data_IF_336728835386
#
_entry.id   IF_336728835386
#
_cell.length_a   1.000
_cell.length_b   1.000
_cell.length_c   1.000
_cell.angle_alpha   90.00
_cell.angle_beta   90.00
_cell.angle_gamma   90.00
#
_symmetry.space_group_name_H-M   'P 1'
#
loop_
_entity.id
_entity.type
_entity.pdbx_description
1 polymer ?
#
# COMPACT_ATOMS: atom_id res chain seq x y z
N UNK A 1 7.90 0.40 -17.61
CA UNK A 1 8.75 -1.14 -17.10
C UNK A 1 9.73 -1.23 -18.39
N UNK A 2 10.74 -2.00 -18.14
CA UNK A 2 12.34 -2.20 -18.88
C UNK A 2 12.51 -3.73 -18.78
N UNK A 3 12.39 -4.77 -19.60
CA UNK A 3 12.78 -6.29 -18.83
C UNK A 3 14.28 -6.23 -19.79
N UNK A 4 15.26 -6.81 -18.82
CA UNK A 4 16.51 -7.12 -19.23
C UNK A 4 16.43 -8.72 -19.28
N UNK A 5 16.31 -9.43 -20.48
CA UNK A 5 16.76 -10.41 -20.64
C UNK A 5 17.75 -11.18 -19.90
N UNK A 6 18.79 -10.50 -20.03
CA UNK A 6 20.30 -11.48 -19.71
C UNK A 6 20.12 -11.28 -18.36
N UNK A 7 19.42 -10.19 -17.31
CA UNK A 7 19.82 -10.58 -15.88
C UNK A 7 18.52 -10.87 -15.33
N UNK A 8 17.43 -11.25 -16.25
CA UNK A 8 15.64 -11.10 -15.50
C UNK A 8 15.68 -10.23 -14.37
N UNK A 9 15.49 -8.77 -14.79
CA UNK A 9 15.04 -8.12 -14.44
C UNK A 9 14.37 -7.14 -15.01
N UNK A 10 13.34 -6.24 -14.21
CA UNK A 10 12.43 -5.60 -15.02
C UNK A 10 12.72 -4.73 -13.51
N UNK A 11 13.01 -3.36 -15.16
CA UNK A 11 13.28 -2.19 -14.61
C UNK A 11 12.60 -0.96 -14.72
N UNK A 12 12.09 -0.47 -13.57
CA UNK A 12 11.41 1.13 -13.75
C UNK A 12 12.05 2.00 -14.48
N UNK A 13 10.85 2.88 -15.65
CA UNK A 13 11.35 3.84 -16.45
C UNK A 13 11.11 5.34 -15.12
N UNK A 14 10.06 5.13 -14.54
CA UNK A 14 9.79 5.87 -13.71
C UNK A 14 10.25 6.23 -12.57
N UNK A 15 11.54 5.34 -11.76
CA UNK A 15 11.75 5.14 -10.70
C UNK A 15 12.57 5.14 -10.92
N UNK A 16 13.79 6.03 -11.02
CA UNK A 16 15.14 5.42 -11.64
C UNK A 16 15.79 4.77 -10.16
N UNK A 17 16.74 3.69 -10.56
CA UNK A 17 17.25 2.60 -9.96
C UNK A 17 16.04 1.90 -8.99
N UNK A 18 15.24 1.63 -9.58
CA UNK A 18 14.26 0.74 -9.15
C UNK A 18 13.67 -0.27 -10.00
N UNK A 19 14.02 -1.91 -9.43
CA UNK A 19 13.15 -2.66 -10.21
C UNK A 19 11.88 -3.36 -9.49
N UNK A 20 11.07 -4.35 -10.43
CA UNK A 20 10.55 -5.44 -9.92
C UNK A 20 10.81 -6.48 -8.56
N UNK A 21 10.61 -6.37 -7.67
CA UNK A 21 11.42 -6.92 -6.78
C UNK A 21 10.93 -8.35 -6.97
N UNK A 22 11.90 -9.36 -6.38
CA UNK A 22 11.73 -10.83 -7.00
C UNK A 22 10.88 -11.54 -5.70
N UNK A 23 11.06 -10.54 -5.04
CA UNK A 23 9.95 -11.20 -3.20
C UNK A 23 9.14 -10.15 -3.43
N UNK A 24 7.55 -10.57 -3.87
CA UNK A 24 6.39 -9.48 -3.50
C UNK A 24 5.87 -8.78 -2.01
N UNK A 25 6.40 -9.99 -1.13
CA UNK A 25 6.09 -9.99 -0.24
C UNK A 25 6.51 -8.07 1.27
N UNK A 26 5.86 -8.01 1.09
CA UNK A 26 6.08 -6.54 1.85
C UNK A 26 6.18 -6.54 3.27
N UNK A 27 5.44 -6.91 3.81
CA UNK A 27 5.40 -7.37 5.08
C UNK A 27 4.68 -6.54 6.12
N UNK A 28 3.92 -5.99 5.64
CA UNK A 28 2.98 -5.23 5.82
C UNK A 28 1.82 -5.72 5.25
N UNK A 29 0.82 -4.61 5.64
CA UNK A 29 -0.66 -4.75 5.01
C UNK A 29 -1.27 -6.74 4.80
N UNK A 30 -0.98 -6.64 5.31
CA UNK A 30 -0.83 -8.71 5.64
C UNK A 30 -2.55 -8.46 5.00
N UNK A 31 -3.03 -9.44 3.94
CA UNK A 31 -4.64 -9.99 3.21
C UNK A 31 -4.46 -8.96 2.12
N UNK A 32 -3.71 -7.83 1.55
CA UNK A 32 -3.38 -7.11 0.52
C UNK A 32 -3.01 -8.13 -0.67
N UNK A 33 -3.94 -8.35 -1.46
CA UNK A 33 -3.46 -8.51 -2.70
C UNK A 33 -3.65 -8.31 -4.11
N UNK A 34 -3.62 -6.99 -3.91
CA UNK A 34 -3.28 -5.81 -5.05
C UNK A 34 -1.95 -4.80 -4.69
N UNK A 35 -1.21 -5.29 -5.52
CA UNK A 35 0.22 -3.76 -5.61
C UNK A 35 1.50 -4.50 -6.46
N UNK A 36 2.23 -3.58 -7.00
CA UNK A 36 3.99 -3.84 -7.35
C UNK A 36 4.36 -3.60 -6.53
N UNK A 37 5.18 -4.29 -5.97
CA UNK A 37 6.80 -3.94 -5.07
C UNK A 37 7.87 -3.48 -5.98
N UNK A 38 8.41 -2.60 -5.79
CA UNK A 38 9.84 -2.45 -5.87
C UNK A 38 10.52 -2.16 -5.24
N UNK A 39 11.76 -2.47 -5.45
CA UNK A 39 13.11 -2.51 -4.73
C UNK A 39 14.67 -1.98 -5.36
N UNK A 40 15.39 -1.31 -4.65
CA UNK A 40 16.63 -0.55 -4.98
C UNK A 40 17.32 -1.92 -6.18
N UNK A 41 17.73 -1.35 -7.70
CA UNK A 41 18.66 -2.08 -8.17
C UNK A 41 19.91 -2.39 -7.71
N UNK A 42 19.96 -3.52 -6.63
CA UNK A 42 21.68 -4.15 -6.03
C UNK A 42 22.56 -4.06 -7.21
N UNK A 43 23.44 -3.20 -7.33
CA UNK A 43 24.53 -2.84 -8.29
C UNK A 43 25.54 -4.08 -7.98
N UNK A 44 25.67 -4.45 -6.99
CA UNK A 44 26.38 -5.43 -6.37
C UNK A 44 25.88 -6.69 -6.00
N UNK A 45 26.08 -7.87 -5.94
CA UNK A 45 25.57 -9.19 -5.50
C UNK A 45 25.57 -9.10 -4.51
N UNK A 46 25.73 -8.47 -3.16
CA UNK A 46 25.17 -8.89 -2.46
C UNK A 46 23.71 -8.05 -2.29
N UNK A 47 22.84 -9.44 -1.19
CA UNK A 47 21.60 -9.19 -1.17
C UNK A 47 21.79 -8.27 0.09
N UNK A 48 21.39 -7.14 0.03
CA UNK A 48 20.90 -6.52 1.76
C UNK A 48 19.89 -7.30 2.88
N UNK A 49 20.39 -7.68 3.86
CA UNK A 49 19.09 -7.88 4.89
C UNK A 49 18.27 -6.92 4.68
N UNK A 50 18.32 -5.83 4.68
CA UNK A 50 16.93 -4.59 4.46
C UNK A 50 17.59 -3.44 3.58
N UNK A 51 16.07 -3.41 2.57
CA UNK A 51 16.53 -2.35 1.37
C UNK A 51 16.63 -0.77 2.40
N UNK A 52 17.22 -0.42 1.64
CA UNK A 52 17.14 1.03 2.62
C UNK A 52 15.70 1.86 2.69
N UNK A 53 15.32 1.90 1.32
CA UNK A 53 13.77 2.26 1.16
C UNK A 53 13.00 1.10 0.31
N UNK A 54 11.62 0.77 -0.05
CA UNK A 54 11.18 -0.17 -1.30
C UNK A 54 9.88 1.15 -1.33
N UNK A 55 9.89 1.21 -2.64
CA UNK A 55 8.27 1.32 -3.20
C UNK A 55 6.98 0.42 -3.74
N UNK A 56 5.87 0.54 -2.91
CA UNK A 56 4.47 0.01 -3.10
C UNK A 56 3.76 1.03 -4.18
N UNK A 57 3.56 0.50 -5.35
CA UNK A 57 2.23 1.02 -6.00
C UNK A 57 1.04 0.51 -6.20
N UNK A 58 0.39 0.87 -5.78
CA UNK A 58 -1.11 0.25 -5.26
C UNK A 58 -2.39 0.66 -6.55
N UNK A 59 -2.98 0.17 -7.24
CA UNK A 59 -4.10 0.52 -8.01
C UNK A 59 -5.44 0.99 -7.10
N UNK A 60 -5.88 2.48 -7.67
CA UNK A 60 -6.77 2.83 -6.89
C UNK A 60 -8.40 2.55 -7.11
N UNK A 61 -9.07 1.60 -6.34
CA UNK A 61 -10.01 1.06 -6.42
C UNK A 61 -11.08 1.50 -5.01
N UNK A 62 -12.12 0.39 -5.14
CA UNK A 62 -13.20 0.35 -3.80
C UNK A 62 -12.66 -1.01 -3.12
N UNK A 63 -12.32 -0.91 -1.82
CA UNK A 63 -11.79 -2.31 -1.64
C UNK A 63 -12.64 -3.06 -1.26
N UNK A 64 -12.43 -4.23 -1.31
CA UNK A 64 -13.64 -5.42 -0.53
C UNK A 64 -12.93 -6.43 -0.34
N UNK A 65 -13.96 -6.83 0.59
CA UNK A 65 -13.06 -8.30 1.98
C UNK A 65 -13.95 -9.33 1.22
N UNK A 66 -12.80 -10.20 1.07
CA UNK A 66 -13.48 -12.00 0.59
C UNK A 66 -12.74 -12.59 1.77
N UNK A 67 -13.48 -13.56 2.28
CA UNK A 67 -13.64 -14.54 3.26
C UNK A 67 -13.32 -16.13 2.17
N UNK A 68 -11.88 -16.39 1.55
CA UNK A 68 -11.56 -17.03 0.71
C UNK A 68 -11.46 -18.83 0.61
N UNK A 69 -11.26 -19.28 2.38
CA UNK A 69 -11.74 -19.85 2.69
C UNK A 69 -11.85 -20.17 4.43
N UNK A 70 -12.99 -20.66 5.06
CA UNK A 70 -13.60 -21.16 6.35
C UNK A 70 -12.09 -21.55 7.34
N UNK A 71 -10.93 -22.45 6.89
CA UNK A 71 -9.78 -22.71 7.30
C UNK A 71 -8.60 -21.90 7.21
N UNK A 72 -9.08 -20.69 6.29
CA UNK A 72 -7.54 -19.39 6.34
C UNK A 72 -8.45 -18.59 7.48
N UNK A 73 -7.60 -18.34 8.18
CA UNK A 73 -7.92 -17.16 9.21
C UNK A 73 -7.64 -15.75 9.11
N UNK A 74 -7.19 -15.59 8.05
CA UNK A 74 -7.45 -13.98 7.53
C UNK A 74 -7.99 -14.04 6.46
N UNK A 75 -8.27 -12.45 6.27
CA UNK A 75 -9.10 -11.72 5.43
C UNK A 75 -8.48 -11.09 4.13
N UNK A 76 -8.96 -11.88 2.91
CA UNK A 76 -7.78 -11.24 1.75
C UNK A 76 -8.73 -9.61 1.22
N UNK A 77 -8.10 -8.98 0.86
CA UNK A 77 -8.82 -8.12 0.66
C UNK A 77 -8.17 -7.50 -1.23
N UNK A 78 -9.32 -7.37 -1.74
CA UNK A 78 -9.26 -7.15 -3.10
C UNK A 78 -9.40 -5.76 -3.46
N UNK A 79 -9.03 -5.45 -4.77
CA UNK A 79 -9.35 -3.85 -5.34
C UNK A 79 -10.44 -4.26 -6.33
N UNK A 80 -11.59 -3.77 -6.29
CA UNK A 80 -12.67 -3.47 -7.55
C UNK A 80 -12.32 -1.97 -8.13
N UNK A 81 -12.04 -2.41 -9.43
CA UNK A 81 -11.60 -1.29 -10.15
C UNK A 81 -12.83 -0.65 -11.40
N UNK A 82 -13.81 -1.84 -11.04
CA UNK A 82 -15.08 -1.55 -11.96
C UNK A 82 -15.88 -0.33 -11.57
N UNK A 83 -15.94 -0.08 -9.96
CA UNK A 83 -16.44 0.48 -9.34
C UNK A 83 -15.92 2.05 -9.73
N UNK A 84 -14.85 2.68 -10.03
CA UNK A 84 -14.06 4.04 -10.18
C UNK A 84 -13.59 4.04 -11.61
N UNK A 85 -14.60 4.10 -12.24
CA UNK A 85 -14.78 4.19 -13.67
C UNK A 85 -14.30 5.80 -14.26
N UNK A 86 -14.77 6.19 -13.31
CA UNK A 86 -13.53 7.46 -13.29
C UNK A 86 -12.08 8.08 -12.99
N UNK A 87 -11.80 6.86 -12.78
CA UNK A 87 -10.56 6.88 -12.18
C UNK A 87 -9.50 5.64 -12.35
N UNK A 88 -9.80 5.54 -13.82
CA UNK A 88 -9.25 3.99 -14.26
C UNK A 88 -7.86 4.00 -14.52
N UNK A 89 -7.14 4.73 -14.37
CA UNK A 89 -5.84 5.09 -14.17
C UNK A 89 -4.90 5.19 -13.09
N UNK A 90 -5.86 5.83 -12.09
CA UNK A 90 -5.15 6.47 -10.75
C UNK A 90 -4.69 4.85 -9.76
N UNK A 91 -3.42 5.46 -9.32
CA UNK A 91 -2.83 4.71 -8.80
C UNK A 91 -2.18 5.46 -7.33
N UNK A 92 -1.44 5.12 -6.48
CA UNK A 92 -0.65 5.42 -4.96
C UNK A 92 0.25 4.80 -5.30
N UNK A 93 1.28 5.40 -4.84
CA UNK A 93 3.07 4.98 -4.47
C UNK A 93 3.17 5.18 -3.28
N UNK A 94 3.41 4.10 -2.27
CA UNK A 94 3.85 4.32 -0.76
C UNK A 94 5.23 3.88 -1.06
N UNK A 95 5.79 4.50 -0.04
CA UNK A 95 7.54 4.02 0.40
C UNK A 95 7.56 3.73 1.25
N UNK A 96 8.22 2.14 1.59
CA UNK A 96 8.30 1.52 3.00
C UNK A 96 9.95 1.62 2.95
N UNK A 97 10.39 1.86 4.76
CA UNK A 97 11.45 1.96 4.80
C UNK A 97 11.71 0.59 5.91
N UNK A 98 12.25 -0.28 5.72
CA UNK A 98 12.88 -1.33 5.91
C UNK A 98 13.87 -1.42 7.70
N UNK A 99 14.41 -0.20 7.91
CA UNK A 99 15.14 0.05 9.00
C UNK A 99 14.66 0.97 9.98
N UNK A 100 13.66 1.91 9.40
CA UNK A 100 13.12 3.06 10.53
C UNK A 100 11.64 1.91 10.84
N UNK A 101 11.31 1.47 9.95
CA UNK A 101 9.53 0.36 9.88
C UNK A 101 8.80 1.54 9.66
N UNK A 102 8.83 2.24 8.46
CA UNK A 102 7.96 3.36 8.18
C UNK A 102 7.36 2.60 6.74
N UNK A 103 6.30 2.78 6.81
CA UNK A 103 5.58 2.70 5.95
C UNK A 103 4.41 3.96 5.08
N UNK A 104 4.78 4.69 4.51
CA UNK A 104 3.84 6.26 3.94
C UNK A 104 3.54 6.51 2.84
N UNK A 105 2.74 7.59 2.59
CA UNK A 105 2.61 8.26 1.42
C UNK A 105 3.15 9.04 0.96
N UNK A 106 3.53 9.16 -0.42
CA UNK A 106 4.51 10.05 -0.55
C UNK A 106 4.28 11.58 -1.23
N UNK A 107 2.64 11.68 -1.53
CA UNK A 107 2.25 12.83 -2.64
C UNK A 107 1.20 13.35 -2.47
N UNK A 108 0.30 13.62 -1.51
CA UNK A 108 -1.31 13.88 -1.43
C UNK A 108 -1.79 13.87 -0.68
N UNK A 109 -2.73 14.05 0.64
CA UNK A 109 -4.13 13.65 1.67
C UNK A 109 -4.73 12.60 0.64
N UNK A 110 -4.96 12.95 -0.32
CA UNK A 110 -5.91 11.59 -0.78
C UNK A 110 -5.00 10.39 -0.90
N UNK A 111 -3.82 9.99 -0.96
CA UNK A 111 -2.51 8.84 -0.85
C UNK A 111 -2.43 8.67 0.69
N UNK A 112 -2.56 9.75 1.73
CA UNK A 112 -2.56 9.21 2.99
C UNK A 112 -4.04 8.51 3.31
N UNK A 113 -4.87 9.10 3.03
CA UNK A 113 -6.00 8.69 3.64
C UNK A 113 -6.24 7.17 2.94
N UNK A 114 -5.90 7.07 1.62
CA UNK A 114 -5.74 5.99 0.65
C UNK A 114 -5.25 4.48 1.86
N UNK A 115 -3.67 5.33 2.23
CA UNK A 115 -3.09 4.10 2.62
C UNK A 115 -3.46 3.90 4.20
N UNK A 116 -4.19 4.60 5.23
CA UNK A 116 -5.05 4.55 6.03
C UNK A 116 -6.23 3.47 6.03
N UNK A 117 -7.09 3.89 5.01
CA UNK A 117 -8.16 2.74 4.52
C UNK A 117 -7.11 1.28 4.44
N UNK A 118 -6.16 1.27 3.40
CA UNK A 118 -5.54 -0.27 3.83
C UNK A 118 -5.51 -0.60 4.31
N UNK A 119 -4.87 -0.05 5.60
CA UNK A 119 -4.43 -0.42 7.03
C UNK A 119 -5.35 -0.66 7.95
N UNK A 120 -7.08 -0.34 7.76
CA UNK A 120 -7.82 -0.54 8.54
C UNK A 120 -8.50 -1.53 8.07
N UNK A 121 -8.58 -2.12 6.79
CA UNK A 121 -8.90 -3.47 6.36
C UNK A 121 -8.05 -4.16 6.04
N UNK A 122 -7.05 -4.59 6.46
CA UNK A 122 -5.68 -5.33 6.60
C UNK A 122 -5.14 -5.51 7.78
N UNK A 123 -5.25 -6.73 8.42
CA UNK A 123 -4.22 -6.68 9.30
C UNK A 123 -4.78 -6.39 10.77
N UNK A 124 -6.14 -6.92 10.81
CA UNK A 124 -7.14 -7.00 12.10
C UNK A 124 -7.64 -8.19 12.26
N UNK A 125 -7.67 -8.53 13.74
CA UNK A 125 -7.02 -7.86 14.64
C UNK A 125 -5.65 -8.12 15.50
N UNK A 126 -4.63 -8.96 14.36
CA UNK A 126 -3.32 -9.20 14.53
C UNK A 126 -2.28 -8.35 14.60
N UNK A 127 -1.65 -7.57 15.64
CA UNK A 127 -0.59 -6.66 15.11
C UNK A 127 0.25 -6.94 13.80
N UNK A 128 0.57 -6.53 13.01
CA UNK A 128 0.89 -5.90 11.75
C UNK A 128 2.82 -6.36 11.96
N UNK A 129 3.48 -7.10 11.71
CA UNK A 129 4.45 -7.93 11.99
C UNK A 129 5.53 -6.63 12.07
N UNK A 130 4.92 -5.97 10.68
CA UNK A 130 6.60 -4.78 10.29
C UNK A 130 6.22 -3.46 11.24
N UNK A 131 4.84 -3.13 11.56
CA UNK A 131 5.00 -1.85 12.62
C UNK A 131 4.41 -2.31 13.70
N UNK A 132 4.67 -3.71 14.04
CA UNK A 132 3.93 -3.79 15.86
C UNK A 132 2.98 -2.99 16.68
N UNK A 133 1.73 -2.66 15.18
CA UNK A 133 0.70 -1.90 15.53
C UNK A 133 -0.38 -3.03 14.49
N UNK A 134 -1.45 -2.75 14.91
CA UNK A 134 -3.17 -3.31 14.35
C UNK A 134 -2.78 -2.32 13.43
N UNK A 135 -3.59 -3.09 12.17
CA UNK A 135 -4.22 -2.45 11.25
C UNK A 135 -5.10 -0.98 11.32
N UNK A 136 -5.71 -1.45 12.59
CA UNK A 136 -7.31 0.08 12.83
C UNK A 136 -5.95 1.16 13.48
N UNK A 137 -5.24 0.94 14.41
CA UNK A 137 -4.49 1.65 15.00
C UNK A 137 -2.92 2.63 14.21
N UNK A 138 -2.81 1.31 13.25
CA UNK A 138 -1.51 2.47 12.10
C UNK A 138 -3.07 3.15 11.49
N UNK A 139 -3.68 3.19 10.77
CA UNK A 139 -4.85 3.41 10.41
C UNK A 139 -5.29 4.66 10.76
N UNK A 140 -5.76 4.50 12.31
CA UNK A 140 -5.99 6.01 12.86
C UNK A 140 -4.32 7.15 13.22
N UNK A 141 -3.50 6.35 13.81
CA UNK A 141 -1.93 7.26 13.49
C UNK A 141 -1.72 8.00 12.06
N UNK A 142 -1.96 6.97 10.99
CA UNK A 142 -2.29 8.07 9.74
C UNK A 142 -3.05 8.83 9.16
N UNK A 143 -4.64 8.90 10.21
CA UNK A 143 -5.55 9.85 9.69
C UNK A 143 -4.99 11.14 10.77
N UNK A 144 -4.70 10.90 11.93
CA UNK A 144 -4.36 11.99 13.09
C UNK A 144 -2.87 12.36 12.79
N UNK A 145 -2.16 12.11 11.44
CA UNK A 145 -0.88 12.73 11.02
C UNK A 145 -1.53 13.77 9.90
N UNK A 146 -0.35 15.12 10.10
CA UNK A 146 -0.41 15.85 9.15
C UNK A 146 -0.72 15.54 7.53
N UNK A 147 -0.41 14.88 7.00
CA UNK A 147 -0.46 13.69 5.86
C UNK A 147 -1.84 13.67 5.24
N UNK A 148 -3.11 13.52 6.20
CA UNK A 148 -4.24 13.65 5.74
C UNK A 148 -4.97 14.62 5.76
N UNK A 149 -4.19 16.00 5.70
CA UNK A 149 -4.60 17.61 6.39
C UNK A 149 -4.78 18.29 5.12
N UNK A 150 -5.67 18.82 4.64
CA UNK A 150 -5.89 19.70 3.73
C UNK A 150 -5.98 21.20 4.02
N UNK A 151 -5.65 22.06 3.51
CA UNK A 151 -5.76 23.74 3.14
C UNK A 151 -7.05 23.56 2.12
N UNK A 152 -7.31 22.97 1.08
CA UNK A 152 -8.61 22.88 0.17
C UNK A 152 -9.28 21.76 0.54
N UNK A 153 -10.86 22.26 0.41
CA UNK A 153 -11.65 21.10 0.58
C UNK A 153 -11.12 19.84 -0.31
N UNK A 154 -11.75 18.78 0.43
CA UNK A 154 -11.35 17.30 -0.28
C UNK A 154 -12.40 16.76 -1.79
N UNK A 155 -11.11 16.48 -2.55
CA UNK A 155 -11.49 15.98 -3.63
C UNK A 155 -13.12 14.69 -3.74
N UNK A 156 -13.39 14.39 -4.92
CA UNK A 156 -14.36 13.53 -5.05
C UNK A 156 -13.37 12.25 -4.94
N UNK A 157 -12.32 12.13 -4.84
CA UNK A 157 -11.83 10.46 -4.58
C UNK A 157 -11.26 10.33 -3.09
N UNK A 158 -11.40 12.10 -2.23
CA UNK A 158 -10.83 11.66 -0.88
C UNK A 158 -12.24 11.42 -0.11
N UNK A 159 -13.47 11.90 -0.83
CA UNK A 159 -14.40 11.71 -0.08
C UNK A 159 -14.80 10.65 -0.35
N UNK A 160 -14.29 9.96 -1.18
CA UNK A 160 -14.83 8.35 -1.62
C UNK A 160 -14.50 7.40 -0.93
N UNK A 161 -13.35 7.55 -0.27
CA UNK A 161 -11.94 6.93 0.69
C UNK A 161 -12.84 7.28 2.20
N UNK A 162 -12.91 8.86 2.11
CA UNK A 162 -13.51 8.43 3.38
C UNK A 162 -14.60 8.07 3.90
N UNK A 163 -15.62 8.26 2.97
CA UNK A 163 -16.98 6.91 2.95
C UNK A 163 -16.48 5.54 3.31
N UNK A 164 -15.62 5.28 2.64
CA UNK A 164 -15.45 3.61 2.81
C UNK A 164 -14.60 3.65 4.59
N UNK A 165 -13.99 4.55 4.88
CA UNK A 165 -13.28 4.68 5.92
C UNK A 165 -14.31 4.46 7.08
N UNK A 166 -15.22 5.85 6.68
CA UNK A 166 -16.77 5.14 7.92
C UNK A 166 -17.35 4.00 8.07
N UNK A 167 -17.50 3.56 6.94
CA UNK A 167 -18.11 2.58 6.81
C UNK A 167 -17.74 1.37 7.72
N UNK A 168 -16.58 0.99 7.70
CA UNK A 168 -15.65 -0.08 9.07
C UNK A 168 -15.48 0.55 10.36
N UNK A 169 -15.55 1.94 10.26
CA UNK A 169 -15.30 2.56 11.89
C UNK A 169 -16.16 1.97 12.47
N UNK A 170 -15.70 1.89 13.83
CA UNK A 170 -16.42 1.58 14.74
C UNK A 170 -18.20 2.76 15.27
N UNK A 171 -19.35 2.42 15.36
CA UNK A 171 -19.98 2.92 15.91
C UNK A 171 -20.39 3.72 17.09
#
# INVERSE_FOLDING_TARGET
FEYNTSTNIIKSREYSDMCVDKDQWLGTLTGLTFGLLLSPLLTNNYRLDHYPYRKLIVPFGTLQSKILNYNMNHQTITIDRSSSISFPHKYFVFILNDRLKIFQSTDSPTGWLYLALLHGMTSHPLPDQYTGMTGMERAFQLFNSAGCWSDQPFDEVSLNILCQIASISPK
#
